data_IF_765270533670
#
_entry.id   IF_765270533670
#
_cell.length_a   1.000
_cell.length_b   1.000
_cell.length_c   1.000
_cell.angle_alpha   90.00
_cell.angle_beta   90.00
_cell.angle_gamma   90.00
#
_symmetry.space_group_name_H-M   'P 1'
#
loop_
_entity.id
_entity.type
_entity.pdbx_description
1 polymer ?
#
# COMPACT_ATOMS: atom_id res chain seq x y z
N UNK A 1 -32.02 24.60 43.20
CA UNK A 1 -33.13 24.21 42.76
C UNK A 1 -33.09 23.36 41.96
N UNK A 2 -34.02 21.81 42.67
CA UNK A 2 -33.87 20.93 41.19
C UNK A 2 -34.60 21.58 40.04
N UNK A 3 -33.74 21.02 38.96
CA UNK A 3 -34.36 21.66 37.86
C UNK A 3 -35.46 20.39 37.41
N UNK A 4 -36.57 20.96 36.87
CA UNK A 4 -38.01 20.12 37.13
C UNK A 4 -38.19 19.47 35.62
N UNK A 5 -38.15 18.25 35.74
CA UNK A 5 -37.81 17.01 34.44
C UNK A 5 -38.70 16.94 33.66
N UNK A 6 -38.30 17.26 32.39
CA UNK A 6 -38.92 17.11 31.50
C UNK A 6 -39.27 15.79 31.11
N UNK A 7 -40.37 15.29 31.14
CA UNK A 7 -40.87 14.22 30.76
C UNK A 7 -40.71 13.97 29.38
N UNK A 8 -40.38 13.26 29.00
CA UNK A 8 -40.93 12.52 27.13
C UNK A 8 -41.31 11.19 27.02
N UNK A 9 -42.74 10.79 26.88
CA UNK A 9 -43.08 9.31 26.33
C UNK A 9 -42.17 8.40 25.38
N UNK A 10 -41.49 6.98 25.77
CA UNK A 10 -41.13 6.68 24.66
C UNK A 10 -41.58 5.27 24.38
N UNK A 11 -42.46 4.67 25.24
CA UNK A 11 -43.31 3.66 25.01
C UNK A 11 -44.71 3.57 25.85
N UNK A 12 -45.82 2.64 25.35
CA UNK A 12 -46.74 2.71 26.18
C UNK A 12 -46.29 1.25 26.83
N UNK A 13 -46.52 1.07 28.46
CA UNK A 13 -45.68 -0.36 28.92
C UNK A 13 -47.09 -1.71 28.46
N UNK A 14 -48.36 -1.73 28.29
CA UNK A 14 -48.99 -2.60 27.85
C UNK A 14 -48.58 -2.86 26.32
N UNK A 15 -47.64 -2.34 25.81
CA UNK A 15 -48.06 -2.32 24.45
C UNK A 15 -46.62 -3.86 24.60
N UNK A 16 -45.47 -3.05 25.10
CA UNK A 16 -44.31 -3.94 24.96
C UNK A 16 -44.54 -5.76 26.28
N UNK A 17 -43.70 -6.41 24.92
CA UNK A 17 -43.32 -8.00 24.95
C UNK A 17 -42.45 -7.55 25.91
N UNK A 18 -42.59 -8.79 26.99
CA UNK A 18 -42.01 -8.56 28.00
C UNK A 18 -40.31 -8.91 27.46
N UNK A 19 -39.18 -8.90 27.34
CA UNK A 19 -37.85 -9.30 27.12
C UNK A 19 -37.91 -9.14 25.66
N UNK A 20 -38.61 -8.08 24.79
CA UNK A 20 -38.69 -7.36 23.66
C UNK A 20 -38.28 -6.28 23.64
N UNK A 21 -36.93 -5.97 22.74
CA UNK A 21 -36.49 -4.87 22.56
C UNK A 21 -37.09 -3.90 21.79
N UNK A 22 -37.91 -2.40 22.25
CA UNK A 22 -38.15 -1.57 20.79
C UNK A 22 -37.41 -0.50 21.09
N UNK A 23 -38.08 0.44 19.67
CA UNK A 23 -37.27 1.71 19.51
C UNK A 23 -37.57 3.20 19.58
N UNK A 24 -37.16 3.68 20.67
CA UNK A 24 -37.56 5.37 20.58
C UNK A 24 -36.60 6.28 20.29
N UNK A 25 -36.97 7.71 19.99
CA UNK A 25 -36.27 8.60 20.01
C UNK A 25 -35.88 9.46 20.55
N UNK A 26 -35.81 10.47 21.18
CA UNK A 26 -35.37 11.31 22.02
C UNK A 26 -34.26 12.34 22.07
N UNK A 27 -34.46 14.19 22.10
CA UNK A 27 -33.51 14.76 21.89
C UNK A 27 -32.09 14.32 20.69
N UNK A 28 -33.00 13.68 19.66
CA UNK A 28 -32.03 13.20 19.04
C UNK A 28 -31.10 11.69 19.04
N UNK A 29 -31.11 11.22 20.06
CA UNK A 29 -30.44 10.38 20.83
C UNK A 29 -31.61 8.74 20.46
N UNK A 30 -30.79 7.81 19.42
CA UNK A 30 -31.86 6.57 19.60
C UNK A 30 -31.97 5.81 20.75
N UNK A 31 -32.60 5.46 21.39
CA UNK A 31 -33.08 4.51 22.65
C UNK A 31 -33.33 3.38 22.42
N UNK A 32 -32.72 2.29 23.05
CA UNK A 32 -33.53 1.00 23.22
C UNK A 32 -34.15 0.67 24.52
N UNK A 33 -35.70 0.57 24.77
CA UNK A 33 -36.27 0.55 25.67
C UNK A 33 -36.64 -1.29 25.95
N UNK A 34 -36.63 -2.00 26.81
CA UNK A 34 -36.70 -3.27 26.93
C UNK A 34 -37.77 -3.65 28.30
N UNK A 35 -38.85 -4.00 28.30
CA UNK A 35 -39.41 -4.18 29.22
C UNK A 35 -38.61 -6.07 30.17
N UNK A 36 -38.68 -6.37 31.21
CA UNK A 36 -37.83 -7.11 31.74
C UNK A 36 -38.73 -7.35 33.21
N UNK A 37 -39.63 -8.62 33.12
CA UNK A 37 -40.43 -8.73 34.57
C UNK A 37 -41.26 -7.39 34.38
N UNK A 38 -41.91 -6.94 36.02
CA UNK A 38 -41.89 -5.79 36.24
C UNK A 38 -41.09 -4.27 36.18
N UNK A 39 -39.84 -4.90 35.57
CA UNK A 39 -39.45 -3.80 35.44
C UNK A 39 -38.90 -2.90 33.67
N UNK A 40 -38.63 -1.79 33.81
CA UNK A 40 -38.44 -1.08 32.59
C UNK A 40 -36.55 -0.77 32.39
N UNK A 41 -36.02 -0.90 31.27
CA UNK A 41 -34.44 -0.60 31.08
C UNK A 41 -34.80 0.39 29.74
N UNK A 42 -34.16 1.85 29.87
CA UNK A 42 -33.82 2.62 28.44
C UNK A 42 -32.49 2.46 28.77
N UNK A 43 -31.97 1.85 27.82
CA UNK A 43 -30.16 2.24 27.31
C UNK A 43 -30.19 2.87 25.53
N UNK A 44 -29.37 3.51 26.06
CA UNK A 44 -28.63 4.38 24.55
C UNK A 44 -29.03 2.68 23.28
N UNK A 45 -29.40 3.54 22.31
CA UNK A 45 -30.55 2.55 21.47
C UNK A 45 -29.23 2.11 20.32
N UNK A 46 -27.76 2.03 20.26
CA UNK A 46 -26.77 2.12 19.17
C UNK A 46 -26.12 1.11 19.76
N UNK A 47 -25.67 -0.27 19.13
CA UNK A 47 -23.86 -0.83 19.64
C UNK A 47 -22.49 0.12 19.63
N UNK A 48 -22.10 0.20 20.74
CA UNK A 48 -20.82 0.85 20.91
C UNK A 48 -19.15 0.31 19.54
N UNK A 49 -20.08 -0.73 19.26
CA UNK A 49 -18.53 -1.00 17.82
C UNK A 49 -19.28 -0.98 16.39
N UNK A 50 -20.39 -1.25 16.28
CA UNK A 50 -21.32 -0.94 14.87
C UNK A 50 -22.26 0.09 14.47
N UNK A 51 -22.70 0.01 15.82
CA UNK A 51 -23.38 1.61 15.67
C UNK A 51 -25.07 0.99 15.20
N UNK A 52 -25.33 -0.23 15.66
CA UNK A 52 -26.67 -0.44 15.17
C UNK A 52 -27.51 -0.76 16.01
N UNK A 53 -28.84 -0.70 15.24
CA UNK A 53 -29.69 -0.43 16.17
C UNK A 53 -29.88 -1.77 17.63
N UNK A 54 -29.92 -1.22 18.56
CA UNK A 54 -29.91 -2.33 19.43
C UNK A 54 -31.73 -2.89 20.15
N UNK A 55 -32.36 -1.88 19.18
CA UNK A 55 -33.95 -2.53 19.13
C UNK A 55 -34.01 -3.61 18.23
N UNK A 56 -33.32 -4.07 17.04
CA UNK A 56 -33.27 -4.83 16.17
C UNK A 56 -32.28 -6.32 16.73
N UNK A 57 -32.08 -6.22 18.11
CA UNK A 57 -31.24 -7.03 18.72
C UNK A 57 -32.20 -7.99 19.21
N UNK A 58 -31.99 -8.64 20.34
CA UNK A 58 -32.97 -9.97 21.22
C UNK A 58 -32.20 -9.88 22.30
N UNK A 59 -32.89 -10.15 23.05
CA UNK A 59 -32.72 -10.90 24.64
C UNK A 59 -32.17 -12.37 25.13
N UNK A 60 -31.15 -12.41 25.58
CA UNK A 60 -30.44 -13.54 26.02
C UNK A 60 -30.29 -13.87 27.35
N UNK A 61 -31.34 -14.68 28.42
CA UNK A 61 -31.22 -14.46 29.55
C UNK A 61 -31.35 -13.25 30.28
N UNK A 62 -30.44 -12.39 31.08
CA UNK A 62 -30.07 -10.87 31.57
C UNK A 62 -29.82 -9.67 30.23
N UNK A 63 -29.25 -10.28 29.17
CA UNK A 63 -28.10 -9.54 28.14
C UNK A 63 -29.04 -9.34 26.68
N UNK A 64 -28.76 -8.22 26.51
CA UNK A 64 -29.45 -6.96 25.18
C UNK A 64 -28.20 -7.89 24.53
N UNK A 65 -28.35 -8.27 23.11
CA UNK A 65 -27.65 -9.03 22.28
C UNK A 65 -27.58 -8.39 20.79
N UNK A 66 -26.70 -7.59 20.93
CA UNK A 66 -26.74 -6.74 19.03
C UNK A 66 -26.84 -7.89 17.94
N UNK A 67 -27.82 -7.54 17.04
CA UNK A 67 -28.38 -8.21 16.31
C UNK A 67 -27.21 -8.43 15.16
N UNK A 68 -26.45 -7.89 15.05
CA UNK A 68 -25.40 -7.78 13.60
C UNK A 68 -23.68 -8.80 13.79
N UNK A 69 -23.45 -8.44 15.40
CA UNK A 69 -22.29 -8.81 15.54
C UNK A 69 -22.48 -9.68 17.07
N UNK A 70 -23.44 -10.16 18.23
CA UNK A 70 -23.83 -10.88 19.19
C UNK A 70 -23.34 -10.39 20.49
N UNK A 71 -22.40 -9.64 20.37
CA UNK A 71 -21.90 -9.05 21.55
C UNK A 71 -23.16 -7.80 22.36
N UNK A 72 -22.65 -8.73 23.90
CA UNK A 72 -23.86 -8.36 25.06
C UNK A 72 -23.74 -6.94 25.42
N UNK A 73 -25.07 -6.38 26.50
CA UNK A 73 -25.12 -5.42 27.43
C UNK A 73 -25.95 -5.94 28.62
N UNK A 74 -25.62 -6.17 29.88
CA UNK A 74 -26.70 -6.57 30.60
C UNK A 74 -27.82 -5.52 30.60
N UNK A 75 -29.69 -5.97 30.67
CA UNK A 75 -30.31 -4.90 30.28
C UNK A 75 -30.32 -4.02 31.88
N UNK A 76 -30.02 -4.70 32.69
CA UNK A 76 -29.76 -3.49 34.65
C UNK A 76 -28.79 -2.91 34.58
N UNK A 77 -27.60 -2.59 33.54
CA UNK A 77 -26.82 -1.64 33.93
C UNK A 77 -26.72 -1.13 32.48
N UNK A 78 -26.60 -2.08 31.33
CA UNK A 78 -25.66 -1.23 30.35
C UNK A 78 -23.99 -2.08 30.44
N UNK A 79 -23.76 -2.64 31.29
CA UNK A 79 -22.84 -3.36 31.05
C UNK A 79 -22.22 -4.40 30.24
N UNK A 80 -21.72 -4.55 29.55
CA UNK A 80 -21.06 -5.80 28.41
C UNK A 80 -20.55 -7.13 29.82
N UNK A 81 -20.96 -8.04 30.24
CA UNK A 81 -20.61 -8.97 31.02
C UNK A 81 -19.56 -9.80 30.64
N UNK A 82 -18.38 -9.41 29.28
CA UNK A 82 -17.14 -9.55 28.80
C UNK A 82 -16.17 -8.93 28.57
N UNK A 83 -16.80 -7.51 28.69
CA UNK A 83 -16.25 -6.67 28.67
C UNK A 83 -16.33 -5.21 29.57
N UNK A 84 -16.30 -5.03 31.05
CA UNK A 84 -17.09 -4.00 31.84
C UNK A 84 -16.31 -2.89 31.37
N UNK A 85 -15.57 -2.55 30.80
CA UNK A 85 -15.37 -1.17 30.05
C UNK A 85 -16.27 -0.30 28.98
N UNK A 86 -16.86 -2.08 28.57
CA UNK A 86 -17.91 -1.54 27.65
C UNK A 86 -19.74 -0.95 28.15
N UNK A 87 -19.74 0.26 28.20
CA UNK A 87 -21.35 0.57 28.75
C UNK A 87 -22.02 1.09 27.94
N UNK A 88 -23.10 0.51 27.64
CA UNK A 88 -24.12 1.13 27.17
C UNK A 88 -24.57 2.26 28.33
N UNK A 89 -24.99 3.85 27.93
CA UNK A 89 -25.75 4.60 28.90
C UNK A 89 -26.88 4.28 29.34
N UNK A 90 -27.25 3.85 30.44
CA UNK A 90 -28.70 3.84 30.80
C UNK A 90 -29.04 5.34 31.48
N UNK A 91 -30.75 5.18 31.02
CA UNK A 91 -30.97 6.45 31.28
C UNK A 91 -32.36 6.43 32.30
N UNK A 92 -32.67 7.27 33.00
CA UNK A 92 -33.94 7.06 34.06
C UNK A 92 -34.83 7.24 33.37
N UNK A 93 -35.91 5.97 33.21
CA UNK A 93 -36.69 5.83 33.03
C UNK A 93 -37.98 5.11 34.15
N UNK A 94 -38.92 5.69 34.15
CA UNK A 94 -40.20 5.03 35.42
C UNK A 94 -41.65 4.63 34.67
N UNK A 95 -42.46 4.33 34.84
CA UNK A 95 -43.92 4.05 34.42
C UNK A 95 -44.89 4.26 35.32
N UNK A 96 -45.69 5.38 34.90
CA UNK A 96 -46.68 6.01 34.88
C UNK A 96 -47.86 5.70 34.28
N UNK A 97 -49.31 5.56 34.23
CA UNK A 97 -50.38 5.65 34.13
C UNK A 97 -50.69 4.84 32.58
N UNK A 98 -49.75 3.59 32.33
CA UNK A 98 -49.49 2.59 31.37
C UNK A 98 -48.21 3.35 30.61
N UNK A 99 -47.49 3.95 30.85
CA UNK A 99 -47.08 5.27 29.90
C UNK A 99 -45.22 4.77 30.48
N UNK A 100 -44.61 4.87 29.76
CA UNK A 100 -42.66 4.60 29.93
C UNK A 100 -42.61 5.93 29.43
N UNK A 101 -42.00 6.56 30.23
CA UNK A 101 -41.62 7.96 30.85
C UNK A 101 -39.86 7.62 30.75
N UNK A 102 -39.35 8.87 30.48
CA UNK A 102 -37.91 8.89 31.08
C UNK A 102 -37.75 10.46 31.03
N UNK A 103 -36.45 11.10 31.54
CA UNK A 103 -36.02 12.42 31.50
C UNK A 103 -35.34 13.37 29.99
N UNK A 104 -35.92 13.38 29.50
CA UNK A 104 -35.45 14.27 27.93
C UNK A 104 -34.32 15.29 28.26
N UNK A 105 -34.31 15.91 29.43
CA UNK A 105 -33.13 16.62 29.77
C UNK A 105 -31.81 16.11 29.70
N UNK A 106 -31.79 14.86 31.08
CA UNK A 106 -30.93 13.74 31.18
C UNK A 106 -29.96 13.57 29.44
N UNK A 107 -31.32 13.29 28.27
CA UNK A 107 -31.07 12.12 27.56
C UNK A 107 -30.47 13.60 26.44
N UNK A 108 -30.89 14.94 26.60
CA UNK A 108 -30.15 15.91 25.76
C UNK A 108 -28.67 16.55 26.43
N UNK A 109 -28.33 16.55 27.51
CA UNK A 109 -27.31 16.65 28.10
C UNK A 109 -26.05 15.54 27.74
N UNK A 110 -26.43 14.47 27.86
CA UNK A 110 -25.84 13.41 27.07
C UNK A 110 -25.96 13.58 26.05
N UNK A 111 -26.58 13.67 24.79
CA UNK A 111 -26.08 13.91 23.88
C UNK A 111 -25.43 15.28 23.54
N UNK A 112 -25.05 16.35 23.74
CA UNK A 112 -24.70 17.61 24.04
C UNK A 112 -23.18 17.38 24.01
N UNK A 113 -23.05 16.22 25.39
CA UNK A 113 -22.05 15.51 25.55
C UNK A 113 -21.57 14.61 24.58
N UNK A 114 -22.13 13.98 23.86
CA UNK A 114 -21.87 12.63 22.56
C UNK A 114 -22.19 13.08 21.78
N UNK A 115 -22.41 13.59 20.44
CA UNK A 115 -22.93 14.11 19.32
C UNK A 115 -22.92 12.87 18.76
N UNK A 116 -24.26 12.88 18.12
CA UNK A 116 -24.45 11.60 17.19
C UNK A 116 -23.05 11.10 15.78
N UNK A 117 -22.81 10.67 15.61
CA UNK A 117 -21.73 10.41 14.49
C UNK A 117 -22.66 10.79 12.88
N UNK A 118 -23.87 10.18 13.05
CA UNK A 118 -24.26 9.83 11.62
C UNK A 118 -25.37 11.42 11.71
N UNK A 119 -25.73 11.81 10.11
CA UNK A 119 -26.83 12.58 9.62
C UNK A 119 -27.89 11.44 9.57
N UNK A 120 -28.73 11.87 10.53
CA UNK A 120 -29.99 10.86 10.30
C UNK A 120 -30.89 11.53 9.16
N UNK A 121 -30.88 12.73 8.53
CA UNK A 121 -31.68 13.14 7.33
C UNK A 121 -31.12 12.53 6.15
N UNK A 122 -29.55 12.73 5.80
CA UNK A 122 -28.75 12.12 5.04
C UNK A 122 -29.80 10.58 4.22
N UNK A 123 -29.59 10.31 2.95
CA UNK A 123 -29.55 9.28 2.42
C UNK A 123 -28.70 7.72 3.23
N UNK A 124 -29.23 6.85 3.88
CA UNK A 124 -29.17 5.88 4.51
C UNK A 124 -28.17 6.32 5.53
N UNK A 125 -28.69 7.82 6.26
CA UNK A 125 -27.85 8.30 7.77
C UNK A 125 -27.95 7.17 9.14
N UNK A 126 -29.53 7.03 9.12
CA UNK A 126 -29.77 6.05 10.07
C UNK A 126 -28.59 4.50 10.16
N UNK A 127 -28.60 4.10 8.61
CA UNK A 127 -27.84 3.15 8.62
C UNK A 127 -26.63 2.91 7.98
N UNK A 128 -25.56 4.14 8.50
CA UNK A 128 -24.72 4.47 7.59
C UNK A 128 -23.75 3.50 8.67
N UNK A 129 -22.54 2.78 7.87
CA UNK A 129 -21.80 2.01 8.40
C UNK A 129 -20.55 2.97 8.26
N UNK A 130 -19.68 3.29 9.64
CA UNK A 130 -18.53 4.18 9.65
C UNK A 130 -17.63 3.61 10.20
N UNK A 131 -17.83 2.80 10.29
CA UNK A 131 -16.43 1.12 11.22
C UNK A 131 -15.86 0.39 9.70
N UNK A 132 -16.50 0.50 8.57
CA UNK A 132 -16.25 -0.49 7.74
C UNK A 132 -16.06 -1.97 8.13
N UNK A 133 -15.99 -2.55 7.01
CA UNK A 133 -16.09 -4.39 7.74
C UNK A 133 -14.69 -5.03 6.99
N UNK A 134 -13.96 -5.97 7.21
CA UNK A 134 -13.06 -6.84 6.78
C UNK A 134 -13.89 -8.09 6.06
N UNK A 135 -15.47 -8.44 5.66
CA UNK A 135 -16.03 -8.98 4.82
C UNK A 135 -16.36 -7.78 3.70
N UNK A 136 -16.10 -6.61 3.92
CA UNK A 136 -16.73 -5.84 3.03
C UNK A 136 -15.82 -4.72 2.74
N UNK A 137 -14.36 -4.83 2.65
CA UNK A 137 -13.52 -3.52 2.72
C UNK A 137 -13.33 -2.65 1.68
N UNK A 138 -14.39 -2.89 1.12
CA UNK A 138 -14.10 -1.58 0.19
C UNK A 138 -15.52 -0.83 -0.01
N UNK A 139 -16.30 -0.98 0.92
CA UNK A 139 -17.77 -0.82 1.36
C UNK A 139 -17.37 1.03 1.22
N UNK A 140 -16.66 1.43 1.74
CA UNK A 140 -16.50 3.03 2.09
C UNK A 140 -16.14 3.78 0.55
N UNK A 141 -15.21 2.59 0.35
CA UNK A 141 -14.71 3.25 -1.21
C UNK A 141 -15.50 3.21 -2.50
N UNK A 142 -16.36 2.42 -2.44
CA UNK A 142 -17.49 2.35 -3.08
C UNK A 142 -18.40 3.75 -2.97
N UNK A 143 -19.26 3.52 -1.56
CA UNK A 143 -20.16 4.95 -1.45
C UNK A 143 -19.15 6.05 -1.56
N UNK A 144 -17.78 6.65 -1.05
CA UNK A 144 -17.84 7.97 -1.80
C UNK A 144 -17.61 7.87 -3.11
N UNK A 145 -16.70 6.73 -4.02
CA UNK A 145 -17.31 6.52 -5.71
C UNK A 145 -18.49 6.89 -6.00
N UNK A 146 -19.76 6.53 -5.59
CA UNK A 146 -20.98 6.45 -5.63
C UNK A 146 -21.16 8.28 -5.49
N UNK A 147 -21.26 8.83 -3.98
CA UNK A 147 -21.32 10.18 -3.98
C UNK A 147 -20.47 11.31 -4.77
N UNK A 148 -19.56 11.09 -4.74
CA UNK A 148 -18.52 12.10 -5.29
C UNK A 148 -17.79 12.02 -6.83
N UNK A 149 -18.45 10.58 -7.84
CA UNK A 149 -17.45 10.27 -8.61
C UNK A 149 -16.34 9.87 -8.31
N UNK A 150 -15.59 10.42 -9.21
CA UNK A 150 -14.09 10.69 -9.81
C UNK A 150 -12.99 11.79 -9.68
N UNK A 151 -13.90 13.25 -8.78
CA UNK A 151 -13.74 14.34 -8.51
C UNK A 151 -12.27 13.94 -7.06
N UNK A 152 -11.39 14.08 -7.19
CA UNK A 152 -10.26 13.75 -6.19
C UNK A 152 -9.62 13.12 -6.13
N UNK A 153 -10.04 12.06 -6.58
CA UNK A 153 -9.45 10.42 -7.18
C UNK A 153 -7.98 10.88 -7.65
N UNK A 154 -7.53 11.68 -8.87
CA UNK A 154 -6.25 11.63 -9.73
C UNK A 154 -6.79 10.60 -10.48
N UNK A 155 -6.11 11.13 -11.49
CA UNK A 155 -6.06 10.17 -13.06
C UNK A 155 -5.10 9.21 -13.07
N UNK A 156 -4.84 8.50 -12.11
CA UNK A 156 -4.45 7.41 -11.99
C UNK A 156 -5.35 6.37 -10.56
N UNK A 157 -5.99 6.84 -10.16
CA UNK A 157 -6.86 6.63 -9.07
C UNK A 157 -5.81 6.63 -7.65
N UNK A 158 -5.95 5.81 -6.55
CA UNK A 158 -4.93 6.31 -5.36
C UNK A 158 -3.76 5.71 -5.97
N UNK A 159 -2.62 6.62 -5.13
CA UNK A 159 -1.29 6.31 -5.40
C UNK A 159 -0.57 6.09 -3.99
N UNK A 160 0.32 5.39 -3.95
CA UNK A 160 0.94 4.79 -2.47
C UNK A 160 2.45 4.49 -2.83
N UNK A 161 2.97 4.53 -1.89
CA UNK A 161 4.79 4.73 -1.93
C UNK A 161 5.18 2.56 -1.82
N UNK A 162 5.98 2.85 -1.94
CA UNK A 162 6.78 1.30 -1.53
C UNK A 162 5.63 0.20 -2.58
N UNK A 163 6.53 -1.00 -1.83
CA UNK A 163 5.90 -2.27 -2.62
C UNK A 163 4.71 -2.89 -2.36
N UNK A 164 4.35 -4.03 -2.79
CA UNK A 164 3.28 -4.73 -1.89
C UNK A 164 3.77 -5.61 -0.34
N UNK A 165 3.28 -5.62 0.56
CA UNK A 165 3.78 -6.12 1.64
C UNK A 165 3.95 -7.70 1.71
N UNK A 166 5.56 -7.60 2.43
CA UNK A 166 5.97 -9.30 2.21
C UNK A 166 5.58 -10.13 2.96
N UNK A 167 4.51 -10.37 3.98
CA UNK A 167 3.50 -11.18 3.88
C UNK A 167 2.43 -11.85 2.58
N UNK A 168 1.63 -11.01 2.16
CA UNK A 168 1.45 -11.55 0.52
C UNK A 168 2.18 -12.31 -0.47
N UNK A 169 3.20 -11.68 -0.17
CA UNK A 169 4.40 -12.41 -1.11
C UNK A 169 5.03 -13.98 -0.70
N UNK A 170 5.15 -15.09 -2.09
CA UNK A 170 6.20 -16.44 -1.47
C UNK A 170 7.11 -14.97 -0.75
N UNK A 171 7.71 -16.27 0.48
CA UNK A 171 9.49 -15.67 0.59
C UNK A 171 10.65 -16.87 0.92
N UNK A 172 11.33 -15.75 0.53
CA UNK A 172 12.74 -16.96 0.47
C UNK A 172 13.03 -17.74 1.39
N UNK A 173 12.55 -17.74 2.72
CA UNK A 173 12.63 -18.41 3.91
C UNK A 173 11.86 -20.49 3.87
N UNK A 174 10.74 -19.68 3.20
CA UNK A 174 10.37 -21.22 2.43
C UNK A 174 11.18 -22.08 1.50
N UNK A 175 12.25 -21.33 1.10
CA UNK A 175 13.08 -22.47 0.18
C UNK A 175 14.07 -22.93 0.68
N UNK A 176 13.99 -24.48 1.00
CA UNK A 176 15.17 -25.31 1.48
C UNK A 176 16.24 -25.74 0.33
N UNK A 177 17.60 -24.88 1.02
CA UNK A 177 18.97 -25.50 0.23
C UNK A 177 19.43 -26.50 0.27
N UNK A 178 19.53 -27.88 -0.58
CA UNK A 178 19.80 -28.95 -0.54
C UNK A 178 21.42 -29.31 -0.60
N UNK A 179 21.66 -29.40 0.74
CA UNK A 179 23.30 -29.57 0.75
C UNK A 179 23.96 -30.88 0.22
N UNK A 180 25.46 -30.74 -0.30
CA UNK A 180 26.09 -31.36 -0.32
C UNK A 180 26.81 -32.55 0.50
N UNK A 181 26.73 -33.89 -0.38
CA UNK A 181 27.06 -35.04 0.88
C UNK A 181 28.26 -35.91 -0.09
N UNK A 182 28.28 -37.07 -0.26
CA UNK A 182 29.15 -38.04 -0.89
C UNK A 182 29.40 -37.64 -2.56
N UNK A 183 28.46 -37.31 -3.17
CA UNK A 183 28.52 -37.09 -4.41
C UNK A 183 29.39 -35.62 -5.08
N UNK A 184 29.04 -34.42 -4.26
CA UNK A 184 29.76 -33.50 -3.86
C UNK A 184 30.16 -33.54 -2.88
N UNK A 185 31.19 -33.36 -2.48
CA UNK A 185 31.13 -33.22 -0.99
C UNK A 185 31.69 -31.30 -0.05
N UNK A 186 31.11 -31.33 0.77
CA UNK A 186 31.35 -30.01 1.49
C UNK A 186 32.59 -29.69 1.28
N UNK A 187 32.84 -28.01 1.50
CA UNK A 187 33.95 -27.73 1.84
C UNK A 187 34.60 -27.63 2.80
N UNK A 188 35.81 -27.84 3.37
CA UNK A 188 36.37 -27.79 4.71
C UNK A 188 36.16 -25.85 5.20
N UNK A 189 35.75 -26.38 6.58
CA UNK A 189 35.59 -24.97 7.24
C UNK A 189 36.45 -23.95 6.92
N UNK A 190 37.19 -23.75 6.60
CA UNK A 190 38.19 -22.48 6.26
C UNK A 190 38.64 -22.77 4.83
N UNK A 191 38.42 -23.30 3.87
CA UNK A 191 38.14 -23.35 2.45
C UNK A 191 37.53 -21.77 1.76
N UNK A 192 38.51 -21.32 0.84
CA UNK A 192 37.97 -20.10 -0.02
C UNK A 192 36.73 -20.48 -0.70
N UNK A 193 35.69 -19.64 -0.50
CA UNK A 193 34.66 -19.51 -1.16
C UNK A 193 34.52 -18.63 -1.92
N UNK A 194 34.22 -18.49 -3.27
CA UNK A 194 34.07 -17.71 -4.42
C UNK A 194 32.58 -16.98 -4.88
N UNK A 195 32.62 -15.83 -4.06
CA UNK A 195 31.54 -14.76 -4.25
C UNK A 195 31.60 -13.88 -5.42
N UNK A 196 32.44 -13.67 -5.91
CA UNK A 196 32.68 -12.71 -6.95
C UNK A 196 32.21 -13.65 -8.54
N UNK A 197 31.38 -12.38 -8.90
CA UNK A 197 30.58 -12.06 -10.40
C UNK A 197 30.91 -11.72 -11.00
N UNK A 198 31.09 -12.28 -12.28
CA UNK A 198 30.65 -11.15 -13.71
C UNK A 198 29.32 -10.71 -14.70
N UNK A 199 29.44 -9.97 -14.73
CA UNK A 199 28.14 -9.11 -15.57
C UNK A 199 29.07 -8.99 -17.08
N UNK A 200 28.26 -9.82 -17.76
CA UNK A 200 28.26 -9.95 -19.30
C UNK A 200 29.45 -10.55 -19.86
N UNK A 201 29.58 -11.27 -19.23
CA UNK A 201 31.39 -12.25 -19.14
C UNK A 201 32.00 -12.06 -20.54
N UNK A 202 30.99 -12.11 -22.12
CA UNK A 202 31.01 -11.83 -23.32
C UNK A 202 31.04 -10.64 -24.10
N UNK A 203 30.76 -8.98 -22.77
CA UNK A 203 31.29 -8.32 -23.47
C UNK A 203 32.70 -7.68 -23.30
N UNK A 204 33.54 -7.07 -24.38
CA UNK A 204 34.79 -6.29 -24.07
C UNK A 204 35.35 -5.98 -22.64
N UNK A 205 34.27 -5.22 -22.45
CA UNK A 205 34.65 -5.14 -20.93
C UNK A 205 33.82 -5.47 -19.91
N UNK A 206 33.62 -6.59 -19.46
CA UNK A 206 32.71 -7.17 -18.33
C UNK A 206 32.92 -6.41 -17.04
N UNK A 207 31.71 -6.28 -16.77
CA UNK A 207 31.94 -5.91 -15.20
C UNK A 207 32.05 -7.05 -14.01
N UNK A 208 33.01 -6.84 -12.99
CA UNK A 208 33.57 -7.47 -11.98
C UNK A 208 33.00 -7.48 -10.69
N UNK A 209 32.40 -7.92 -9.75
CA UNK A 209 31.68 -7.34 -8.75
C UNK A 209 32.42 -8.52 -7.52
N UNK A 210 32.77 -8.29 -6.50
CA UNK A 210 33.26 -8.86 -5.52
C UNK A 210 31.98 -9.85 -4.81
N UNK A 211 30.94 -9.42 -4.62
CA UNK A 211 29.74 -10.15 -4.08
C UNK A 211 29.01 -10.15 -5.34
N UNK A 212 27.58 -10.64 -4.90
CA UNK A 212 26.84 -11.14 -5.65
C UNK A 212 25.38 -10.51 -5.57
N UNK A 213 25.98 -9.13 -5.37
CA UNK A 213 24.73 -8.08 -4.37
C UNK A 213 25.13 -6.82 -4.69
N UNK A 214 24.25 -6.06 -5.59
CA UNK A 214 24.43 -4.53 -6.21
C UNK A 214 23.08 -3.58 -5.59
N UNK A 215 23.67 -2.47 -5.31
CA UNK A 215 22.78 -1.43 -5.44
C UNK A 215 21.43 -1.24 -6.48
N UNK A 216 19.95 -1.57 -6.52
CA UNK A 216 19.39 -1.52 -7.25
C UNK A 216 19.01 -0.27 -7.91
N UNK A 217 18.40 0.16 -8.95
CA UNK A 217 17.97 1.82 -9.78
C UNK A 217 16.89 2.30 -8.77
N UNK A 218 17.63 3.38 -8.15
CA UNK A 218 16.17 4.33 -7.90
C UNK A 218 17.17 5.36 -8.32
N UNK A 219 16.24 6.69 -8.69
CA UNK A 219 16.72 7.57 -8.91
C UNK A 219 16.90 8.49 -8.09
N UNK A 220 17.58 9.67 -8.54
CA UNK A 220 17.85 10.94 -7.64
C UNK A 220 16.75 11.71 -8.28
N UNK A 221 15.84 12.26 -7.06
CA UNK A 221 14.21 12.76 -6.78
C UNK A 221 13.47 12.35 -6.35
N UNK A 222 13.75 10.42 -6.16
CA UNK A 222 13.16 10.17 -5.53
C UNK A 222 14.14 9.57 -3.96
N UNK A 223 15.26 9.62 -4.25
CA UNK A 223 16.19 9.71 -3.00
C UNK A 223 17.12 10.54 -2.92
N UNK A 224 17.53 10.96 -1.79
CA UNK A 224 18.59 12.43 -1.94
C UNK A 224 19.72 12.55 -2.45
N UNK A 225 20.58 13.66 -2.21
CA UNK A 225 21.38 12.68 -2.76
C UNK A 225 22.45 12.81 -2.33
N UNK A 226 21.95 13.24 -0.98
CA UNK A 226 23.18 12.24 -0.08
C UNK A 226 23.18 10.60 0.54
N UNK A 227 21.61 10.42 0.12
CA UNK A 227 21.12 8.64 0.40
C UNK A 227 22.16 8.31 -0.84
N UNK A 228 22.04 8.79 -1.96
CA UNK A 228 22.30 8.54 -3.50
C UNK A 228 24.06 8.13 -3.52
N UNK A 229 24.60 9.52 -3.04
CA UNK A 229 26.62 9.27 -2.59
C UNK A 229 26.62 8.44 -1.31
N UNK A 230 25.87 8.23 -0.50
CA UNK A 230 26.14 7.62 0.37
C UNK A 230 25.85 5.57 0.43
N UNK A 231 24.69 5.24 -0.77
CA UNK A 231 24.96 4.26 -0.97
C UNK A 231 25.70 3.80 -2.10
N UNK A 232 26.52 4.88 -3.06
CA UNK A 232 27.58 4.70 -3.65
C UNK A 232 28.84 4.44 -3.46
N UNK A 233 29.17 5.28 -2.19
CA UNK A 233 30.35 4.89 -1.57
C UNK A 233 30.44 3.60 -0.61
N UNK A 234 29.12 2.91 -0.08
CA UNK A 234 28.74 1.47 0.67
C UNK A 234 28.82 0.95 -0.79
N UNK A 235 28.41 1.00 -1.47
CA UNK A 235 28.66 -0.32 -2.34
C UNK A 235 30.12 -0.50 -2.56
N UNK A 236 30.77 0.75 -3.06
CA UNK A 236 32.57 0.73 -3.42
C UNK A 236 33.16 -0.20 -2.85
N UNK A 237 33.33 0.40 -1.15
CA UNK A 237 33.51 -0.10 0.00
C UNK A 237 33.04 -1.61 -0.24
N UNK A 238 32.22 -2.03 -0.39
CA UNK A 238 31.68 -3.48 -0.24
C UNK A 238 32.41 -3.95 -1.66
N UNK A 239 32.96 -3.66 -2.64
CA UNK A 239 33.59 -4.17 -3.79
C UNK A 239 32.34 -4.28 -4.85
N UNK A 240 31.23 -3.76 -4.59
CA UNK A 240 29.90 -4.01 -5.79
C UNK A 240 29.35 -2.55 -6.40
N UNK A 241 28.45 -2.50 -6.99
CA UNK A 241 27.82 -1.79 -7.95
C UNK A 241 26.68 -0.81 -7.66
N UNK A 242 26.37 0.09 -7.92
CA UNK A 242 25.08 0.97 -7.88
C UNK A 242 24.54 1.22 -9.34
N UNK A 243 23.59 1.70 -9.06
CA UNK A 243 22.32 2.30 -10.59
C UNK A 243 22.34 3.29 -10.35
N UNK A 244 22.39 4.48 -11.40
CA UNK A 244 21.48 5.49 -12.04
C UNK A 244 20.02 5.42 -11.43
N UNK A 245 19.45 5.30 -11.70
CA UNK A 245 17.81 4.47 -11.97
C UNK A 245 17.56 5.93 -13.19
N UNK A 246 16.28 5.83 -13.26
CA UNK A 246 15.34 6.89 -14.58
C UNK A 246 15.52 8.39 -14.43
N UNK A 247 16.47 8.84 -13.00
CA UNK A 247 16.41 10.34 -13.04
C UNK A 247 17.36 10.75 -13.29
N UNK A 248 18.13 10.37 -14.27
CA UNK A 248 20.01 10.55 -14.41
C UNK A 248 21.09 10.18 -13.74
N UNK A 249 22.22 10.52 -13.99
CA UNK A 249 23.64 10.08 -13.45
C UNK A 249 23.82 11.10 -12.74
N UNK A 250 23.79 11.35 -11.37
CA UNK A 250 23.99 12.56 -10.47
C UNK A 250 25.99 12.16 -10.12
N UNK A 251 26.61 13.24 -10.69
CA UNK A 251 28.04 13.08 -10.79
C UNK A 251 28.71 12.79 -9.68
N UNK A 252 28.44 12.88 -8.57
CA UNK A 252 28.55 12.91 -7.46
C UNK A 252 28.66 11.67 -6.50
N UNK A 253 27.39 10.78 -7.40
CA UNK A 253 27.16 9.50 -6.79
C UNK A 253 28.25 8.58 -7.72
N UNK A 254 28.38 8.88 -8.96
CA UNK A 254 29.19 7.99 -10.13
C UNK A 254 30.45 8.53 -10.13
N UNK A 255 31.00 9.38 -9.37
CA UNK A 255 32.50 9.68 -9.22
C UNK A 255 32.67 8.48 -8.01
N UNK A 256 31.74 8.88 -6.91
CA UNK A 256 32.04 7.80 -5.76
C UNK A 256 31.50 6.15 -5.69
N UNK A 257 31.74 5.32 -7.32
CA UNK A 257 31.40 4.24 -7.14
C UNK A 257 32.17 3.86 -8.91
N UNK A 258 33.08 2.92 -8.88
CA UNK A 258 34.04 2.31 -9.78
C UNK A 258 33.38 1.28 -10.53
N UNK A 259 31.64 0.72 -10.15
CA UNK A 259 31.53 -0.05 -11.21
C UNK A 259 29.63 0.33 -11.15
N UNK A 260 29.65 1.45 -11.95
CA UNK A 260 28.36 2.13 -12.11
C UNK A 260 27.42 1.80 -12.97
N UNK A 261 26.41 1.26 -13.06
CA UNK A 261 25.44 1.14 -13.63
C UNK A 261 24.53 1.89 -14.30
N UNK A 262 24.51 2.80 -15.37
CA UNK A 262 23.63 3.65 -16.07
C UNK A 262 22.40 3.01 -17.01
N UNK A 263 21.34 3.45 -16.40
CA UNK A 263 19.55 2.99 -16.77
C UNK A 263 19.43 4.41 -18.04
N UNK A 264 19.01 4.04 -18.89
CA UNK A 264 18.02 4.69 -19.73
C UNK A 264 16.40 3.72 -19.88
N UNK A 265 15.63 5.05 -19.61
CA UNK A 265 14.45 4.88 -19.19
C UNK A 265 13.06 5.58 -20.47
N UNK A 266 12.09 5.51 -20.70
CA UNK A 266 11.65 5.78 -21.61
C UNK A 266 11.51 7.73 -21.33
N UNK A 267 11.46 8.20 -20.35
CA UNK A 267 11.59 9.50 -20.15
C UNK A 267 12.94 10.13 -20.73
N UNK A 268 13.65 9.37 -20.78
CA UNK A 268 15.48 10.13 -21.52
C UNK A 268 15.72 10.97 -20.46
N UNK A 269 15.07 11.26 -19.36
CA UNK A 269 15.61 12.17 -18.59
C UNK A 269 17.39 12.26 -17.95
N UNK A 270 17.65 13.25 -17.98
CA UNK A 270 18.97 12.71 -17.67
C UNK A 270 20.06 11.97 -18.99
N UNK A 271 20.05 11.65 -20.12
CA UNK A 271 20.53 10.74 -20.91
C UNK A 271 21.41 11.34 -21.43
N UNK A 272 22.22 10.48 -21.93
CA UNK A 272 23.70 11.04 -22.66
C UNK A 272 24.58 10.34 -22.93
N UNK A 273 24.67 10.24 -23.94
CA UNK A 273 25.98 9.23 -24.74
C UNK A 273 27.44 10.06 -23.91
N UNK A 274 27.56 11.10 -23.61
CA UNK A 274 28.60 11.48 -23.32
C UNK A 274 29.39 11.01 -21.81
N UNK A 275 28.42 10.58 -20.67
CA UNK A 275 28.06 10.34 -19.59
C UNK A 275 28.37 8.39 -19.51
N UNK A 276 28.08 7.96 -20.93
CA UNK A 276 28.25 6.27 -20.52
C UNK A 276 29.76 6.03 -20.35
N UNK A 277 30.96 6.65 -20.81
CA UNK A 277 32.13 6.59 -20.59
C UNK A 277 32.79 6.77 -19.42
N UNK A 278 31.88 7.25 -18.56
CA UNK A 278 32.31 7.00 -16.94
C UNK A 278 31.65 5.14 -16.29
N UNK A 279 31.02 4.49 -17.06
CA UNK A 279 29.59 3.42 -16.81
C UNK A 279 30.76 2.44 -16.85
N UNK A 280 30.60 1.33 -15.96
CA UNK A 280 31.06 -0.52 -16.03
C UNK A 280 30.08 -0.72 -16.78
N UNK A 281 28.46 -0.84 -16.75
CA UNK A 281 27.61 -1.45 -16.95
C UNK A 281 26.44 -0.69 -17.87
N UNK A 282 25.17 -0.83 -18.61
CA UNK A 282 24.31 0.18 -19.06
C UNK A 282 22.85 -1.19 -19.27
N UNK A 283 21.93 -0.63 -19.47
CA UNK A 283 20.34 -0.88 -19.43
C UNK A 283 19.12 0.01 -19.52
N UNK A 284 18.46 -0.98 -20.99
CA UNK A 284 17.33 -0.39 -20.75
C UNK A 284 16.31 -0.14 -19.92
N UNK A 285 15.69 0.12 -19.37
CA UNK A 285 14.73 0.00 -18.89
C UNK A 285 13.23 0.08 -19.29
N UNK A 286 12.62 -1.40 -19.25
CA UNK A 286 11.28 -1.94 -20.20
C UNK A 286 9.94 -2.11 -19.00
N UNK A 287 10.56 -1.88 -17.78
CA UNK A 287 9.85 -2.06 -16.41
C UNK A 287 10.49 -2.00 -15.02
N UNK A 288 9.32 -2.33 -14.09
CA UNK A 288 9.57 -2.48 -12.99
C UNK A 288 8.43 -3.01 -12.15
N UNK A 289 9.11 -3.90 -11.32
CA UNK A 289 7.49 -4.48 -10.23
C UNK A 289 6.55 -4.38 -10.16
N UNK A 290 6.69 -2.59 -9.65
CA UNK A 290 5.76 -1.85 -9.12
C UNK A 290 4.64 -1.34 -9.66
N UNK A 291 4.80 -0.67 -10.86
CA UNK A 291 4.48 -0.43 -12.37
C UNK A 291 4.79 -0.17 -13.69
N UNK A 292 4.49 -1.67 -13.64
CA UNK A 292 4.79 -2.23 -15.46
C UNK A 292 3.68 -1.72 -15.99
N UNK A 293 3.90 -1.27 -17.65
CA UNK A 293 2.80 -0.29 -18.19
C UNK A 293 2.46 1.02 -18.35
N UNK A 294 3.18 1.60 -16.87
CA UNK A 294 3.28 3.02 -17.17
C UNK A 294 4.83 3.41 -16.53
N UNK A 295 4.80 4.86 -16.58
CA UNK A 295 5.96 5.62 -16.84
C UNK A 295 6.51 5.81 -15.26
N UNK A 296 7.66 6.40 -15.19
CA UNK A 296 7.84 6.84 -13.68
C UNK A 296 7.62 8.43 -13.57
N UNK A 297 6.69 8.94 -12.54
CA UNK A 297 6.23 10.12 -11.92
C UNK A 297 7.52 10.96 -10.73
N UNK A 298 7.58 11.99 -10.93
CA UNK A 298 8.52 12.78 -9.79
C UNK A 298 7.48 14.35 -10.53
N UNK A 299 6.37 14.42 -8.77
CA UNK A 299 6.02 15.77 -9.03
C UNK A 299 6.61 17.06 -8.73
N UNK A 300 6.04 17.67 -9.47
CA UNK A 300 6.98 19.10 -9.52
C UNK A 300 7.80 19.67 -8.59
N UNK A 301 7.30 19.93 -7.54
CA UNK A 301 7.84 20.54 -6.29
C UNK A 301 8.99 19.80 -5.99
N UNK A 302 9.27 19.22 -6.24
CA UNK A 302 10.42 17.81 -5.99
C UNK A 302 11.35 18.31 -7.29
N UNK A 303 11.19 19.17 -8.65
CA UNK A 303 11.86 18.87 -10.05
C UNK A 303 12.49 20.55 -9.15
N UNK A 304 13.30 20.75 -7.92
CA UNK A 304 13.93 21.71 -8.17
C UNK A 304 15.61 21.66 -7.98
N UNK A 305 16.36 23.04 -8.46
CA UNK A 305 17.40 22.91 -8.73
C UNK A 305 18.47 21.66 -8.98
N UNK A 306 19.61 21.34 -8.17
CA UNK A 306 20.53 19.90 -8.75
C UNK A 306 18.96 18.55 -9.62
N UNK A 307 17.79 18.53 -9.22
CA UNK A 307 16.52 17.82 -10.11
C UNK A 307 16.73 18.06 -11.46
N UNK A 308 16.49 19.47 -10.84
CA UNK A 308 15.87 19.50 -12.52
C UNK A 308 17.05 19.89 -13.43
N UNK A 309 18.67 19.77 -13.11
CA UNK A 309 19.88 20.34 -13.63
C UNK A 309 20.33 19.07 -14.10
N UNK A 310 19.90 17.71 -13.41
CA UNK A 310 20.62 16.50 -14.08
C UNK A 310 19.36 15.65 -14.96
N UNK A 311 17.75 16.59 -14.27
CA UNK A 311 17.60 15.89 -15.59
C UNK A 311 17.03 16.62 -16.49
N UNK A 312 17.49 17.28 -16.83
CA UNK A 312 17.39 18.50 -18.38
C UNK A 312 15.96 19.22 -17.62
N UNK A 313 15.52 19.34 -17.15
CA UNK A 313 14.00 20.13 -16.79
C UNK A 313 13.89 21.26 -16.53
N UNK A 314 13.06 22.40 -16.43
CA UNK A 314 13.36 23.34 -15.85
C UNK A 314 12.03 23.23 -14.42
N UNK A 315 12.31 23.92 -13.57
CA UNK A 315 12.51 23.73 -12.24
C UNK A 315 10.76 23.84 -11.99
N UNK A 316 10.54 23.13 -11.18
CA UNK A 316 9.34 23.19 -11.20
C UNK A 316 8.25 22.30 -11.56
N UNK A 317 9.00 21.55 -13.22
CA UNK A 317 8.16 21.10 -14.24
C UNK A 317 7.90 19.50 -13.33
N UNK A 318 6.80 18.98 -13.58
CA UNK A 318 6.44 17.45 -13.36
C UNK A 318 7.27 16.33 -14.13
N UNK A 319 8.14 15.78 -13.57
CA UNK A 319 8.40 14.65 -14.76
C UNK A 319 7.66 13.62 -14.87
N UNK A 320 6.98 13.66 -15.83
CA UNK A 320 6.15 12.21 -16.49
C UNK A 320 6.83 11.51 -17.40
N UNK A 321 7.25 10.15 -17.52
CA UNK A 321 7.85 9.19 -18.23
C UNK A 321 6.24 8.96 -18.83
N UNK A 322 6.77 8.58 -20.37
CA UNK A 322 5.91 8.03 -21.20
C UNK A 322 5.63 6.10 -20.64
N UNK A 323 4.77 5.35 -20.99
CA UNK A 323 4.56 4.06 -20.54
C UNK A 323 5.80 3.34 -21.37
N UNK A 324 6.28 3.62 -22.52
CA UNK A 324 7.24 3.12 -23.01
C UNK A 324 8.26 3.73 -23.93
N UNK A 325 9.25 4.04 -24.81
CA UNK A 325 9.90 4.41 -25.39
C UNK A 325 8.90 5.14 -26.65
N UNK A 326 8.95 6.52 -26.58
CA UNK A 326 8.52 7.16 -28.13
C UNK A 326 9.31 6.18 -29.38
N UNK A 327 10.01 5.65 -29.80
CA UNK A 327 11.07 5.87 -30.51
C UNK A 327 11.52 4.27 -30.81
N UNK A 328 11.53 3.74 -29.76
CA UNK A 328 12.14 2.40 -29.77
C UNK A 328 11.01 1.53 -30.33
N UNK A 329 11.08 0.76 -30.87
CA UNK A 329 10.19 -0.15 -31.73
C UNK A 329 10.27 -1.61 -31.36
N UNK A 330 11.66 -1.79 -31.71
CA UNK A 330 12.12 -3.39 -32.70
C UNK A 330 13.23 -3.51 -31.92
N UNK A 331 13.64 -4.63 -31.96
CA UNK A 331 15.00 -5.04 -30.88
C UNK A 331 16.14 -4.48 -31.87
N UNK A 332 15.65 -3.90 -33.06
CA UNK A 332 16.99 -3.12 -34.13
C UNK A 332 17.23 -1.98 -33.31
N UNK A 333 15.99 -1.10 -33.14
CA UNK A 333 16.29 0.02 -32.43
C UNK A 333 16.99 0.27 -30.96
N UNK A 334 16.63 -1.25 -30.37
CA UNK A 334 17.13 -1.33 -29.29
C UNK A 334 18.90 -1.49 -29.55
N UNK A 335 19.06 -2.32 -30.41
CA UNK A 335 20.44 -2.79 -30.68
C UNK A 335 21.63 -1.55 -31.66
N UNK A 336 21.02 -0.66 -31.90
CA UNK A 336 21.57 0.44 -32.78
C UNK A 336 22.22 1.67 -31.51
N UNK A 337 21.22 2.03 -30.20
CA UNK A 337 21.39 2.48 -29.06
C UNK A 337 22.54 2.01 -28.39
N UNK A 338 23.05 0.28 -28.15
CA UNK A 338 23.74 -0.24 -27.61
C UNK A 338 24.99 -0.47 -28.33
N UNK A 339 24.64 -0.43 -29.22
CA UNK A 339 25.82 -0.29 -30.22
C UNK A 339 26.64 1.24 -30.28
N UNK A 340 26.33 2.21 -29.83
CA UNK A 340 26.71 3.33 -30.09
C UNK A 340 27.48 3.55 -28.12
N UNK A 341 25.96 2.99 -27.37
CA UNK A 341 26.99 2.40 -25.59
C UNK A 341 28.17 1.84 -25.92
N UNK A 342 28.37 1.08 -26.43
CA UNK A 342 29.53 0.05 -26.64
C UNK A 342 30.48 0.73 -27.42
N UNK A 343 30.20 1.39 -28.26
CA UNK A 343 31.58 2.39 -29.26
C UNK A 343 32.02 3.68 -28.06
N UNK A 344 31.33 4.39 -27.37
CA UNK A 344 32.13 5.17 -26.71
C UNK A 344 32.24 4.76 -25.23
N UNK A 345 32.28 3.71 -24.54
CA UNK A 345 32.44 2.80 -23.62
C UNK A 345 33.37 2.23 -23.64
N UNK A 346 33.79 1.47 -25.30
CA UNK A 346 34.49 0.54 -25.18
C UNK A 346 34.25 -0.83 -25.13
N UNK A 347 32.88 -1.22 -25.12
CA UNK A 347 32.54 -2.43 -25.18
C UNK A 347 31.98 -2.79 -23.89
N UNK A 348 31.57 -1.73 -22.71
CA UNK A 348 30.91 -2.51 -21.65
C UNK A 348 29.71 -3.09 -21.84
N UNK A 349 28.97 -4.48 -21.10
CA UNK A 349 27.86 -4.93 -21.32
C UNK A 349 26.57 -4.31 -20.98
N UNK A 350 25.55 -4.67 -21.90
CA UNK A 350 24.40 -4.22 -22.14
C UNK A 350 22.86 -5.05 -21.28
N UNK A 351 22.38 -4.34 -20.98
CA UNK A 351 21.29 -5.42 -19.96
C UNK A 351 19.99 -4.39 -20.35
N UNK A 352 18.66 -5.25 -20.11
CA UNK A 352 17.62 -5.33 -19.95
C UNK A 352 17.15 -5.74 -18.62
N UNK A 353 16.69 -4.39 -17.97
CA UNK A 353 15.44 -4.20 -17.14
C UNK A 353 14.24 -4.38 -16.92
N UNK A 354 13.64 -5.81 -16.73
CA UNK A 354 12.23 -5.64 -17.00
C UNK A 354 11.71 -6.55 -15.63
N UNK A 355 10.12 -6.31 -15.63
CA UNK A 355 9.51 -6.95 -14.71
C UNK A 355 8.74 -8.36 -15.03
N UNK A 356 8.93 -8.92 -14.06
CA UNK A 356 8.45 -10.39 -14.55
C UNK A 356 6.68 -10.30 -14.92
N UNK A 357 6.27 -10.27 -16.03
CA UNK A 357 5.11 -10.33 -16.90
C UNK A 357 5.36 -11.80 -18.22
N UNK A 358 5.69 -11.68 -19.15
CA UNK A 358 5.42 -12.39 -20.36
C UNK A 358 6.72 -13.19 -19.95
N UNK A 359 7.55 -13.15 -19.55
CA UNK A 359 9.12 -13.89 -19.04
C UNK A 359 9.68 -14.50 -20.06
N UNK A 360 9.11 -15.03 -20.63
CA UNK A 360 10.52 -15.76 -21.75
C UNK A 360 10.39 -14.65 -22.61
N UNK A 361 9.27 -14.64 -23.73
CA UNK A 361 9.09 -13.37 -24.56
C UNK A 361 9.69 -12.31 -24.36
N UNK A 362 9.55 -11.62 -23.26
CA UNK A 362 10.17 -10.63 -23.12
C UNK A 362 11.95 -10.91 -23.05
N UNK A 363 12.56 -12.02 -22.21
CA UNK A 363 13.67 -11.99 -22.75
C UNK A 363 14.30 -12.65 -23.72
N UNK A 364 13.44 -12.97 -25.18
CA UNK A 364 13.93 -13.20 -26.07
C UNK A 364 13.96 -12.13 -26.74
N UNK A 365 13.45 -10.96 -26.45
CA UNK A 365 13.20 -9.67 -27.24
C UNK A 365 14.55 -9.14 -26.81
N UNK A 366 15.06 -9.40 -25.61
CA UNK A 366 16.15 -8.79 -25.06
C UNK A 366 17.26 -9.03 -25.34
N UNK A 367 17.21 -10.85 -25.60
CA UNK A 367 18.53 -11.23 -26.34
C UNK A 367 18.73 -11.03 -27.83
N UNK A 368 17.52 -11.30 -28.28
CA UNK A 368 17.45 -10.71 -29.94
C UNK A 368 18.37 -9.23 -29.99
N UNK A 369 17.88 -8.57 -29.43
CA UNK A 369 18.49 -6.94 -29.50
C UNK A 369 20.07 -6.77 -28.81
N UNK A 370 20.08 -6.99 -28.48
CA UNK A 370 21.68 -7.74 -27.78
C UNK A 370 21.94 -8.10 -26.14
N UNK A 371 21.35 -8.01 -25.47
CA UNK A 371 21.10 -8.24 -23.85
C UNK A 371 22.44 -9.46 -23.70
N UNK A 372 23.14 -8.78 -22.77
CA UNK A 372 24.90 -9.50 -22.09
C UNK A 372 24.10 -9.61 -20.66
N UNK A 373 23.02 -8.91 -19.89
CA UNK A 373 22.46 -9.31 -18.97
C UNK A 373 21.26 -9.35 -18.66
N UNK A 374 20.44 -9.28 -18.12
CA UNK A 374 18.81 -9.32 -17.33
C UNK A 374 18.96 -9.07 -15.88
N UNK A 375 17.88 -8.03 -15.72
CA UNK A 375 17.53 -7.05 -14.32
C UNK A 375 15.96 -7.73 -14.64
N UNK A 376 15.49 -8.85 -13.81
CA UNK A 376 14.08 -9.81 -13.67
C UNK A 376 13.61 -8.92 -12.62
N UNK A 377 12.50 -8.12 -11.96
CA UNK A 377 12.01 -7.51 -11.43
C UNK A 377 10.94 -8.26 -10.66
N UNK A 378 10.65 -9.08 -9.87
CA UNK A 378 9.26 -9.98 -9.33
C UNK A 378 8.18 -8.93 -8.94
N UNK A 379 7.12 -9.25 -8.71
CA UNK A 379 6.21 -8.82 -7.81
C UNK A 379 6.74 -8.21 -6.20
N UNK A 380 6.36 -7.27 -5.60
CA UNK A 380 7.09 -7.00 -4.43
C UNK A 380 8.23 -5.13 -4.75
N UNK A 381 8.68 -5.14 -6.04
CA UNK A 381 9.56 -4.01 -5.88
C UNK A 381 9.06 -2.99 -5.17
N UNK A 382 9.76 -2.07 -4.70
CA UNK A 382 9.48 -0.76 -4.42
C UNK A 382 9.55 0.17 -5.24
N UNK A 383 8.96 1.44 -5.05
CA UNK A 383 8.82 2.28 -5.86
C UNK A 383 8.40 3.73 -5.23
N UNK A 384 9.20 5.38 -5.25
CA UNK A 384 8.73 6.47 -5.01
C UNK A 384 7.14 6.24 -4.89
N UNK A 385 6.28 6.34 -6.03
CA UNK A 385 5.11 5.81 -5.94
C UNK A 385 4.63 5.29 -7.20
N UNK A 386 3.09 4.55 -7.10
CA UNK A 386 2.82 3.99 -7.98
C UNK A 386 1.46 4.09 -7.93
N UNK A 387 0.38 4.00 -8.82
CA UNK A 387 -0.67 3.56 -8.63
C UNK A 387 -1.15 2.59 -7.75
N UNK A 388 -1.72 2.58 -7.19
CA UNK A 388 -2.58 0.92 -6.20
C UNK A 388 -3.05 -0.47 -6.96
N UNK A 389 -3.79 0.17 -8.04
CA UNK A 389 -4.39 -0.91 -8.81
C UNK A 389 -3.03 -1.71 -9.68
N UNK A 390 -1.87 -0.64 -10.25
CA UNK A 390 -0.76 -1.77 -10.49
C UNK A 390 -0.16 -2.37 -9.45
N UNK A 391 0.22 -1.48 -8.66
CA UNK A 391 0.90 -2.32 -7.48
C UNK A 391 0.68 -3.66 -6.90
N UNK A 392 -1.00 -3.56 -6.66
CA UNK A 392 -1.34 -4.62 -6.18
C UNK A 392 -1.83 -5.68 -7.27
N UNK A 393 -1.89 -5.83 -8.24
CA UNK A 393 -2.28 -6.39 -8.76
C UNK A 393 -1.86 -7.33 -10.43
N UNK A 394 -0.53 -6.35 -10.67
CA UNK A 394 0.48 -7.12 -11.75
C UNK A 394 2.00 -8.01 -11.13
N UNK A 395 2.76 -8.13 -12.11
CA UNK A 395 4.04 -9.10 -12.20
C UNK A 395 3.70 -10.11 -11.59
N UNK A 396 4.61 -11.32 -11.72
CA UNK A 396 4.50 -12.82 -11.15
C UNK A 396 5.92 -12.83 -9.74
N UNK A 397 5.92 -13.23 -8.57
CA UNK A 397 6.36 -13.00 -7.73
C UNK A 397 8.02 -13.59 -8.03
N UNK A 398 9.25 -13.15 -7.36
CA UNK A 398 10.50 -13.21 -7.56
C UNK A 398 10.57 -14.93 -7.32
N UNK A 399 10.77 -15.55 -6.79
CA UNK A 399 10.59 -17.03 -6.81
C UNK A 399 10.43 -17.24 -7.87
N UNK A 400 9.00 -17.22 -8.23
CA UNK A 400 8.37 -18.04 -9.34
C UNK A 400 9.20 -17.44 -10.72
N UNK A 401 9.62 -16.36 -10.88
CA UNK A 401 9.89 -15.86 -11.86
C UNK A 401 11.47 -16.25 -12.49
N UNK A 402 12.05 -16.37 -11.48
CA UNK A 402 13.37 -16.98 -11.34
C UNK A 402 13.54 -18.21 -11.46
N UNK A 403 12.62 -19.03 -11.32
CA UNK A 403 12.32 -20.51 -11.85
C UNK A 403 12.06 -20.62 -13.59
N UNK A 404 11.53 -19.59 -13.96
CA UNK A 404 10.63 -19.17 -15.54
C UNK A 404 12.09 -18.21 -16.00
N UNK A 405 12.53 -17.87 -15.83
CA UNK A 405 13.73 -17.23 -16.51
C UNK A 405 15.08 -17.82 -16.74
N UNK A 406 15.36 -19.12 -16.89
CA UNK A 406 16.15 -19.94 -16.97
C UNK A 406 16.38 -20.45 -18.66
#
# INVERSE_FOLDING_TARGET
MSEERKQAKVATWSALEDRKPAYALVANVDLVVVRYDDDVSVLFGRCLHRGALMSDGHVDGHNLICGVHQWDYRLDTGVSEYDNDEVLQKFTAWVEDDVVYVDENEIAAWHDEHPQAFNRDSYLGLYADHEGTSAEPFNSYITELATNGLEGIGHHGNVSAMGVPLTELPRMDEVQIITGQFATKPLIDDAPVKTGVVIGPNAKKPLHLDIPMFVSDMSYGALSEEAKVALAKGAELAGTGICSGEGGMLPDEQAANSRYFYELASGYFGWGLDKVAGCQAFHFKGGQGAKTGTGGHLPGEKVVGKIADVRGLEPGTPAISPSTFKDLFTTEHFRNIADQVREVSGGIPIGFKMSAQHIEADIDFALEATADYIILDGRGGGTGAAPEIFKKNISIPTMIALARAR
#
